data_IF_531878843605
#
_entry.id   IF_531878843605
#
_cell.length_a   1.000
_cell.length_b   1.000
_cell.length_c   1.000
_cell.angle_alpha   90.00
_cell.angle_beta   90.00
_cell.angle_gamma   90.00
#
_symmetry.space_group_name_H-M   'P 1'
#
loop_
_entity.id
_entity.type
_entity.pdbx_description
1 polymer ?
#
# COMPACT_ATOMS: atom_id res chain seq x y z
N UNK A 1 -1.16 -5.25 13.24
CA UNK A 1 -1.65 -3.65 12.78
C UNK A 1 -3.10 -2.94 13.01
N UNK A 2 -3.49 -2.48 13.88
CA UNK A 2 -4.56 -1.89 13.95
C UNK A 2 -5.18 -0.62 12.57
N UNK A 3 -5.69 -0.91 11.64
CA UNK A 3 -5.87 -0.34 10.76
C UNK A 3 -6.93 0.87 10.85
N UNK A 4 -6.73 2.27 10.80
CA UNK A 4 -8.02 2.93 11.00
C UNK A 4 -9.09 3.09 9.98
N UNK A 5 -10.22 2.34 10.16
CA UNK A 5 -11.04 2.11 8.99
C UNK A 5 -11.98 3.59 8.75
N UNK A 6 -11.89 4.19 9.56
CA UNK A 6 -12.57 5.84 9.69
C UNK A 6 -11.84 6.74 10.00
N UNK A 7 -12.54 7.71 9.52
CA UNK A 7 -11.41 9.11 9.87
C UNK A 7 -12.39 10.33 9.43
N UNK A 8 -11.89 11.88 9.68
CA UNK A 8 -12.81 12.53 9.32
C UNK A 8 -11.24 13.56 9.53
N UNK A 9 -11.62 14.26 8.00
CA UNK A 9 -11.19 15.69 7.20
C UNK A 9 -11.34 16.55 6.70
N UNK A 10 -11.13 17.74 6.69
CA UNK A 10 -11.33 18.96 6.03
C UNK A 10 -11.29 19.00 4.31
N UNK A 11 -11.91 19.38 4.02
CA UNK A 11 -11.86 19.80 2.33
C UNK A 11 -10.49 20.51 1.97
N UNK A 12 -9.45 20.13 1.28
CA UNK A 12 -8.52 20.99 0.99
C UNK A 12 -9.04 21.64 -0.52
N UNK A 13 -8.07 22.67 -0.98
CA UNK A 13 -7.93 23.42 -2.11
C UNK A 13 -6.59 22.58 -2.80
N UNK A 14 -6.49 22.06 -4.52
CA UNK A 14 -5.42 22.58 -5.21
C UNK A 14 -6.09 23.03 -6.41
N UNK A 15 -5.48 24.44 -6.82
CA UNK A 15 -5.89 24.57 -8.52
C UNK A 15 -4.62 24.05 -9.10
N UNK A 16 -5.32 22.71 -9.65
CA UNK A 16 -4.37 22.66 -10.91
C UNK A 16 -4.62 21.35 -10.84
N UNK A 17 -5.67 20.26 -12.01
CA UNK A 17 -5.36 19.34 -12.00
C UNK A 17 -5.35 19.30 -13.29
N UNK A 18 -4.12 18.72 -14.36
CA UNK A 18 -3.82 18.76 -15.63
C UNK A 18 -4.74 17.28 -15.92
N UNK A 19 -5.60 17.54 -16.78
CA UNK A 19 -6.12 16.58 -17.47
C UNK A 19 -6.03 14.82 -16.99
N UNK A 20 -6.48 14.51 -16.14
CA UNK A 20 -7.19 13.25 -15.71
C UNK A 20 -7.87 12.66 -16.84
N UNK A 21 -8.56 11.70 -17.20
CA UNK A 21 -9.37 11.01 -18.04
C UNK A 21 -10.61 12.22 -17.79
N UNK A 22 -11.38 12.32 -18.74
CA UNK A 22 -12.98 12.97 -19.10
C UNK A 22 -13.94 12.73 -18.32
N UNK A 23 -13.65 11.79 -17.69
CA UNK A 23 -14.54 11.24 -16.56
C UNK A 23 -14.32 11.30 -14.78
N UNK A 24 -13.15 11.09 -14.47
CA UNK A 24 -12.97 10.99 -13.35
C UNK A 24 -12.85 12.52 -12.84
N UNK A 25 -13.41 12.62 -11.64
CA UNK A 25 -13.51 13.75 -10.46
C UNK A 25 -12.07 13.47 -9.38
N UNK A 26 -11.40 14.74 -8.80
CA UNK A 26 -10.60 14.52 -8.33
C UNK A 26 -11.16 15.51 -6.76
N UNK A 27 -11.16 14.93 -5.56
CA UNK A 27 -11.14 15.85 -4.16
C UNK A 27 -9.81 15.68 -3.46
N UNK A 28 -9.33 17.32 -3.09
CA UNK A 28 -8.11 16.91 -2.22
C UNK A 28 -8.78 16.84 -0.38
N UNK A 29 -8.18 16.40 0.44
CA UNK A 29 -8.08 16.40 1.64
C UNK A 29 -7.42 16.92 2.56
N UNK A 30 -7.04 17.68 4.02
CA UNK A 30 -6.19 18.75 4.62
C UNK A 30 -5.53 17.19 5.08
N UNK A 31 -6.61 16.11 5.15
CA UNK A 31 -5.56 15.23 5.95
C UNK A 31 -6.05 13.62 5.28
N UNK A 32 -5.66 12.63 5.25
CA UNK A 32 -6.48 11.05 4.98
C UNK A 32 -5.74 10.09 5.48
N UNK A 33 -6.51 9.13 5.35
CA UNK A 33 -6.46 7.99 5.78
C UNK A 33 -6.17 6.83 4.62
N UNK A 34 -6.38 6.86 3.62
CA UNK A 34 -6.19 6.08 2.49
C UNK A 34 -4.84 6.38 2.19
N UNK A 35 -4.42 5.13 1.84
CA UNK A 35 -3.17 4.75 1.38
C UNK A 35 -2.81 4.93 0.12
N UNK A 36 -1.99 6.05 -0.38
CA UNK A 36 -1.85 6.37 -1.98
C UNK A 36 -0.91 4.69 -2.21
N UNK A 37 -1.51 4.78 -3.84
CA UNK A 37 0.08 3.50 -4.31
C UNK A 37 1.44 3.71 -4.22
N UNK A 38 2.32 2.79 -3.52
CA UNK A 38 3.58 2.98 -3.24
C UNK A 38 4.16 1.59 -2.70
N UNK A 39 5.49 1.25 -2.55
CA UNK A 39 6.15 0.37 -2.67
C UNK A 39 5.82 -1.35 -3.17
N UNK A 40 5.16 -1.15 -4.26
CA UNK A 40 4.29 -2.60 -4.77
C UNK A 40 2.80 -2.72 -4.51
N UNK A 41 2.91 -1.87 -3.65
CA UNK A 41 1.31 -2.03 -2.68
C UNK A 41 0.34 -1.04 -3.28
N UNK A 42 -1.04 -1.70 -4.01
CA UNK A 42 -2.16 -0.79 -4.39
C UNK A 42 -2.81 0.47 -3.63
N UNK A 43 -2.93 1.20 -4.17
CA UNK A 43 -3.94 2.27 -3.58
C UNK A 43 -5.16 1.73 -2.72
N UNK A 44 -5.47 2.50 -1.61
CA UNK A 44 -7.19 2.22 -1.15
C UNK A 44 -7.79 2.44 -2.23
N UNK A 45 -9.42 1.91 -1.39
CA UNK A 45 -10.52 2.24 -2.59
C UNK A 45 -11.80 3.13 -1.05
N UNK A 46 -12.73 3.21 -1.50
CA UNK A 46 -13.80 3.43 -0.15
C UNK A 46 -14.01 4.89 -0.54
N UNK A 47 -14.93 5.50 0.36
CA UNK A 47 -16.05 6.78 -0.25
C UNK A 47 -15.54 7.74 0.88
N UNK A 48 -15.87 9.12 0.90
CA UNK A 48 -16.14 10.13 1.59
C UNK A 48 -17.56 10.51 1.42
N UNK A 49 -17.74 11.04 2.64
CA UNK A 49 -19.50 11.27 3.15
C UNK A 49 -19.47 12.63 3.43
N UNK A 50 -20.78 13.58 3.18
CA UNK A 50 -21.36 14.65 3.85
C UNK A 50 -22.23 14.42 3.64
N UNK A 51 -23.54 14.24 5.04
CA UNK A 51 -24.75 14.36 4.75
C UNK A 51 -25.67 13.28 4.01
N UNK A 52 -25.91 13.66 3.22
CA UNK A 52 -26.79 12.53 1.78
C UNK A 52 -25.52 12.43 0.66
N UNK A 53 -24.68 13.50 0.58
CA UNK A 53 -23.29 13.42 -0.67
C UNK A 53 -22.57 12.54 0.28
N UNK A 54 -22.38 11.97 -1.06
CA UNK A 54 -21.29 10.50 -1.35
C UNK A 54 -20.51 10.19 -2.71
N UNK A 55 -18.78 10.80 -2.45
CA UNK A 55 -18.09 10.66 -3.41
C UNK A 55 -17.15 9.10 -3.53
N UNK A 56 -17.59 8.56 -4.57
CA UNK A 56 -16.77 7.11 -4.38
C UNK A 56 -15.46 7.44 -4.93
N UNK A 57 -13.99 6.85 -4.11
CA UNK A 57 -12.57 6.89 -4.38
C UNK A 57 -12.16 5.56 -5.01
N UNK A 58 -12.19 5.72 -6.30
CA UNK A 58 -11.36 4.35 -6.65
C UNK A 58 -9.62 4.56 -7.07
N UNK A 59 -9.64 5.37 -7.20
CA UNK A 59 -8.03 5.25 -7.09
C UNK A 59 -7.30 6.93 -6.32
N UNK A 60 -6.10 6.51 -6.21
CA UNK A 60 -5.10 8.02 -5.61
C UNK A 60 -4.20 8.13 -6.65
N UNK A 61 -4.23 9.50 -6.78
CA UNK A 61 -2.68 10.29 -6.94
C UNK A 61 -1.86 11.04 -6.30
N UNK A 62 -0.77 11.25 -6.30
CA UNK A 62 0.22 12.15 -5.62
C UNK A 62 0.46 12.76 -6.44
N UNK A 63 1.12 13.60 -5.92
CA UNK A 63 1.87 14.73 -6.43
C UNK A 63 2.24 16.11 -5.82
N UNK A 64 3.37 16.83 -5.58
CA UNK A 64 3.93 17.74 -4.83
C UNK A 64 3.66 17.10 -3.31
N UNK A 65 3.35 16.02 -2.88
CA UNK A 65 3.02 15.45 -1.44
C UNK A 65 1.87 15.88 -0.97
N UNK A 66 0.54 16.01 -2.27
CA UNK A 66 -0.74 16.31 -2.09
C UNK A 66 -1.38 14.97 -2.84
N UNK A 67 -2.17 14.47 -2.30
CA UNK A 67 -3.25 12.95 -2.37
C UNK A 67 -4.19 13.90 -2.97
N UNK A 68 -4.65 13.25 -4.14
CA UNK A 68 -5.39 13.28 -5.02
C UNK A 68 -6.99 12.17 -5.18
N UNK A 69 -7.81 12.17 -4.36
CA UNK A 69 -8.87 11.03 -4.21
C UNK A 69 -9.86 11.44 -5.68
N UNK A 70 -9.51 10.15 -6.84
CA UNK A 70 -9.93 10.05 -7.76
C UNK A 70 -11.07 9.33 -7.64
N UNK A 71 -12.37 10.11 -8.31
CA UNK A 71 -14.08 9.29 -8.40
C UNK A 71 -14.80 10.24 -8.62
N UNK A 72 -16.14 9.52 -8.61
CA UNK A 72 -17.03 10.42 -9.11
C UNK A 72 -18.36 10.64 -7.35
N UNK A 73 -19.41 11.27 -7.98
CA UNK A 73 -20.13 11.18 -7.03
C UNK A 73 -20.99 10.38 -7.30
N UNK A 74 -21.71 9.54 -5.85
CA UNK A 74 -22.76 8.79 -6.20
C UNK A 74 -24.22 9.02 -5.93
N UNK A 75 -23.80 10.40 -4.76
CA UNK A 75 -25.59 10.75 -4.15
C UNK A 75 -25.30 12.16 -3.95
N UNK A 76 -25.99 12.96 -3.63
CA UNK A 76 -26.03 14.61 -3.26
C UNK A 76 -25.31 15.22 -4.56
N UNK A 77 -24.99 16.32 -3.35
CA UNK A 77 -24.18 17.48 -4.59
C UNK A 77 -22.69 17.39 -4.02
N UNK A 78 -22.06 18.13 -5.08
CA UNK A 78 -20.54 17.93 -5.01
C UNK A 78 -20.13 18.56 -3.10
N UNK A 79 -18.60 18.37 -2.42
CA UNK A 79 -18.67 19.12 -1.57
C UNK A 79 -18.40 19.87 -1.90
N UNK A 80 -18.88 20.99 -0.65
CA UNK A 80 -18.21 22.92 -0.32
C UNK A 80 -16.82 22.71 -0.02
N UNK A 81 -15.99 23.72 0.04
CA UNK A 81 -14.61 23.81 0.15
C UNK A 81 -14.97 24.27 1.82
N UNK A 82 -13.62 23.35 2.73
CA UNK A 82 -13.57 23.34 3.83
C UNK A 82 -14.94 22.62 4.88
N UNK A 83 -15.83 21.95 4.53
CA UNK A 83 -16.41 21.10 4.72
C UNK A 83 -15.40 19.93 5.25
N UNK A 84 -16.79 19.26 6.43
CA UNK A 84 -15.93 18.09 7.14
C UNK A 84 -16.01 16.85 6.51
N UNK A 85 -15.67 16.28 6.14
CA UNK A 85 -15.96 14.79 5.34
C UNK A 85 -15.83 13.51 6.04
N UNK A 86 -16.51 12.35 6.31
CA UNK A 86 -16.36 11.13 6.77
C UNK A 86 -15.65 10.33 5.54
N UNK A 87 -14.31 9.95 5.83
CA UNK A 87 -13.37 9.17 5.20
C UNK A 87 -13.88 7.65 5.56
N UNK A 88 -14.26 6.95 4.88
CA UNK A 88 -14.17 5.17 4.99
C UNK A 88 -13.34 4.23 3.75
N UNK A 89 -12.08 3.89 4.30
CA UNK A 89 -11.80 3.04 3.17
C UNK A 89 -12.72 1.52 3.01
N UNK A 90 -12.68 0.30 1.87
CA UNK A 90 -12.67 -0.56 1.89
C UNK A 90 -11.84 -1.62 2.43
N UNK A 91 -12.55 -2.06 3.77
CA UNK A 91 -11.42 -3.12 5.15
C UNK A 91 -10.76 -4.00 4.15
N UNK A 92 -11.61 -4.46 3.70
CA UNK A 92 -11.12 -5.96 2.91
C UNK A 92 -10.05 -5.78 1.91
N UNK A 93 -10.16 -4.70 1.26
CA UNK A 93 -9.25 -4.44 0.21
C UNK A 93 -7.43 -3.55 0.74
N UNK A 94 -8.00 -2.71 1.67
CA UNK A 94 -6.67 -2.65 2.64
C UNK A 94 -6.29 -3.62 3.31
N UNK A 95 -7.13 -4.53 4.20
CA UNK A 95 -6.16 -5.91 4.79
C UNK A 95 -5.69 -6.74 3.81
N UNK A 96 -6.23 -7.08 2.99
CA UNK A 96 -5.48 -7.62 1.32
C UNK A 96 -4.24 -7.48 1.08
N UNK A 97 -4.45 -6.09 0.93
CA UNK A 97 -2.78 -5.20 0.09
C UNK A 97 -2.02 -5.59 1.64
N UNK A 98 -2.37 -5.04 2.94
CA UNK A 98 -1.27 -5.35 3.29
C UNK A 98 -0.82 -6.41 3.97
N UNK A 99 -1.44 -7.51 3.53
CA UNK A 99 -1.08 -8.87 3.50
C UNK A 99 -0.42 -9.10 2.60
N UNK A 100 -0.64 -8.50 1.22
CA UNK A 100 0.43 -9.42 0.17
C UNK A 100 1.70 -8.63 0.14
N UNK A 101 1.93 -7.30 0.73
CA UNK A 101 2.82 -6.37 1.31
C UNK A 101 3.42 -7.07 2.13
N UNK A 102 3.51 -7.60 3.41
CA UNK A 102 3.91 -8.10 4.24
C UNK A 102 4.37 -9.63 3.72
N UNK A 103 3.34 -10.26 3.13
CA UNK A 103 4.11 -11.61 2.48
C UNK A 103 5.25 -11.78 1.77
N UNK A 104 5.70 -10.14 0.79
CA UNK A 104 6.72 -10.07 -0.10
C UNK A 104 8.24 -10.08 0.95
N UNK A 105 7.63 -8.95 2.19
CA UNK A 105 8.88 -8.77 3.07
C UNK A 105 9.22 -10.52 3.79
N UNK A 106 8.39 -10.64 4.12
CA UNK A 106 8.46 -12.63 4.75
C UNK A 106 9.22 -13.09 3.94
N UNK A 107 9.41 -13.10 2.11
CA UNK A 107 9.60 -13.99 1.29
C UNK A 107 11.46 -13.22 1.25
N UNK A 108 11.43 -11.80 0.95
CA UNK A 108 12.89 -11.33 1.47
C UNK A 108 13.56 -11.87 2.76
N UNK A 109 13.28 -12.05 3.83
CA UNK A 109 13.72 -12.36 4.70
C UNK A 109 13.87 -14.38 4.89
N UNK A 110 12.73 -15.15 4.03
CA UNK A 110 13.23 -16.15 3.76
C UNK A 110 14.38 -16.24 2.94
N UNK A 111 14.55 -15.47 1.61
CA UNK A 111 15.64 -15.32 1.02
C UNK A 111 16.78 -15.32 1.83
N UNK A 112 17.17 -14.20 2.51
CA UNK A 112 17.75 -13.86 3.46
C UNK A 112 18.45 -14.66 4.22
N UNK A 113 18.07 -15.58 5.30
CA UNK A 113 17.63 -16.60 5.94
C UNK A 113 18.05 -17.79 5.40
N UNK A 114 17.96 -18.07 4.37
CA UNK A 114 18.87 -19.36 3.04
C UNK A 114 19.84 -18.79 2.30
N UNK A 115 20.24 -17.73 2.71
CA UNK A 115 21.67 -17.29 2.34
C UNK A 115 21.74 -17.03 0.74
N UNK A 116 20.27 -17.03 0.22
CA UNK A 116 20.02 -17.05 -1.38
C UNK A 116 21.33 -15.81 -1.60
N UNK A 117 22.47 -15.71 -2.50
CA UNK A 117 23.22 -14.56 -2.70
C UNK A 117 22.28 -13.86 -4.12
N UNK A 118 21.48 -13.55 -4.17
CA UNK A 118 20.53 -12.96 -4.72
C UNK A 118 20.32 -11.09 -4.35
N UNK A 119 20.27 -10.55 -5.27
CA UNK A 119 20.22 -9.09 -4.80
C UNK A 119 18.09 -8.62 -5.30
N UNK A 120 17.55 -8.24 -4.11
CA UNK A 120 16.76 -7.75 -4.74
C UNK A 120 16.46 -6.44 -5.43
N UNK A 121 15.29 -6.70 -6.25
CA UNK A 121 14.64 -5.73 -7.33
C UNK A 121 13.50 -4.97 -7.18
N UNK A 122 12.34 -5.67 -7.59
CA UNK A 122 11.22 -5.04 -7.10
C UNK A 122 10.13 -5.91 -6.37
N UNK A 123 9.62 -5.18 -5.80
CA UNK A 123 8.24 -5.66 -5.06
C UNK A 123 7.22 -5.56 -5.97
N UNK A 124 5.94 -6.44 -6.13
CA UNK A 124 4.65 -6.11 -6.76
C UNK A 124 3.60 -6.94 -6.04
N UNK A 125 2.41 -6.31 -5.30
CA UNK A 125 1.97 -6.58 -4.23
C UNK A 125 0.24 -6.85 -4.85
N UNK A 126 0.15 -6.56 -6.07
CA UNK A 126 -1.09 -6.38 -6.41
C UNK A 126 -1.64 -7.93 -6.65
N UNK A 127 -3.16 -7.76 -6.18
CA UNK A 127 -3.96 -9.05 -6.06
C UNK A 127 -3.55 -10.24 -7.36
N UNK A 128 -3.68 -9.37 -8.37
CA UNK A 128 -3.58 -10.39 -9.54
C UNK A 128 -2.78 -11.46 -10.02
N UNK A 129 -1.70 -11.06 -8.95
CA UNK A 129 -0.38 -12.25 -9.24
C UNK A 129 0.95 -11.54 -8.58
N UNK A 130 0.97 -10.97 -7.32
CA UNK A 130 2.05 -10.86 -6.07
C UNK A 130 3.52 -11.76 -6.59
N UNK A 131 4.53 -10.44 -6.40
CA UNK A 131 6.11 -11.64 -6.76
C UNK A 131 6.41 -10.76 -6.10
N UNK A 132 7.92 -10.96 -5.89
CA UNK A 132 9.25 -10.30 -5.63
C UNK A 132 10.36 -10.98 -6.43
N UNK A 133 11.14 -9.96 -7.23
CA UNK A 133 12.12 -9.57 -8.05
C UNK A 133 13.33 -10.01 -7.60
N UNK A 134 13.97 -10.82 -7.73
CA UNK A 134 15.34 -10.70 -7.30
C UNK A 134 16.59 -11.06 -8.44
N UNK A 135 17.88 -10.72 -8.89
CA UNK A 135 18.30 -10.37 -9.58
C UNK A 135 19.98 -11.28 -9.23
N UNK A 136 20.56 -12.87 -10.06
CA UNK A 136 21.38 -13.46 -9.36
C UNK A 136 21.38 -14.92 -9.79
N UNK A 137 22.18 -16.10 -9.50
CA UNK A 137 22.24 -17.50 -10.35
C UNK A 137 21.31 -18.12 -9.53
N UNK A 138 20.43 -19.83 -10.04
CA UNK A 138 20.34 -20.40 -9.79
C UNK A 138 20.30 -21.63 -10.65
N UNK A 139 21.03 -22.76 -10.06
CA UNK A 139 21.01 -24.26 -10.73
C UNK A 139 19.62 -24.52 -10.86
N UNK A 140 19.46 -24.75 -12.21
CA UNK A 140 17.83 -25.44 -12.58
C UNK A 140 17.69 -26.31 -11.98
N UNK A 141 18.34 -27.87 -11.60
CA UNK A 141 18.26 -28.41 -10.93
C UNK A 141 17.77 -28.45 -9.37
N UNK A 142 18.34 -27.18 -9.01
CA UNK A 142 17.23 -26.82 -7.97
C UNK A 142 16.44 -26.01 -7.55
N UNK A 143 15.43 -25.41 -8.39
CA UNK A 143 14.41 -25.04 -8.31
C UNK A 143 13.33 -26.24 -7.50
N UNK A 144 13.48 -27.60 -8.10
CA UNK A 144 12.36 -28.07 -7.29
C UNK A 144 12.05 -28.28 -5.84
N UNK A 145 13.87 -28.06 -5.48
CA UNK A 145 13.82 -28.02 -3.96
C UNK A 145 13.75 -27.04 -3.59
N UNK A 146 14.33 -25.82 -4.21
CA UNK A 146 14.01 -24.11 -3.83
C UNK A 146 12.56 -23.62 -3.23
N UNK A 147 12.04 -23.84 -4.16
CA UNK A 147 10.77 -23.41 -3.79
C UNK A 147 9.84 -23.78 -2.59
N UNK A 148 9.81 -25.31 -2.01
CA UNK A 148 9.63 -25.61 -1.38
C UNK A 148 10.42 -25.15 -0.27
N UNK A 149 11.80 -24.98 -0.26
CA UNK A 149 12.13 -24.83 0.71
C UNK A 149 12.01 -23.34 1.33
N UNK A 150 11.65 -22.21 0.30
CA UNK A 150 11.41 -20.96 0.69
C UNK A 150 10.08 -20.69 1.16
N UNK A 151 9.06 -21.62 0.87
CA UNK A 151 7.95 -21.89 1.40
C UNK A 151 7.80 -22.25 2.69
N UNK A 152 8.02 -22.82 3.11
CA UNK A 152 8.84 -23.76 4.37
C UNK A 152 9.41 -22.29 5.56
N UNK A 153 10.41 -21.79 4.82
CA UNK A 153 10.86 -20.84 5.76
C UNK A 153 9.76 -19.36 5.92
N UNK A 154 9.27 -19.43 5.04
CA UNK A 154 8.05 -18.22 5.00
C UNK A 154 6.93 -18.78 5.69
N UNK A 155 6.20 -19.69 6.04
CA UNK A 155 5.70 -20.50 6.65
C UNK A 155 6.14 -20.72 8.51
N UNK A 156 6.79 -20.68 8.52
CA UNK A 156 7.63 -21.34 10.02
C UNK A 156 8.02 -19.48 10.56
N UNK A 157 8.45 -18.60 9.12
CA UNK A 157 8.40 -17.13 9.73
C UNK A 157 7.07 -16.33 10.39
N UNK A 158 5.93 -16.77 9.45
CA UNK A 158 4.38 -16.61 9.75
C UNK A 158 3.98 -16.68 10.86
N UNK A 159 4.20 -17.95 11.93
CA UNK A 159 4.26 -18.67 12.88
C UNK A 159 4.66 -17.64 13.92
N UNK A 160 5.59 -17.23 13.58
CA UNK A 160 6.62 -16.67 14.98
C UNK A 160 5.67 -15.57 15.36
N UNK A 161 5.08 -15.12 16.05
CA UNK A 161 4.35 -13.69 16.42
C UNK A 161 5.82 -12.11 16.93
N UNK A 162 6.31 -12.35 15.57
CA UNK A 162 7.39 -11.56 15.81
C UNK A 162 6.79 -9.98 15.27
N UNK A 163 7.20 -9.00 16.02
CA UNK A 163 6.63 -7.35 16.49
C UNK A 163 7.61 -6.94 15.01
N UNK A 164 6.21 -6.54 13.93
CA UNK A 164 6.37 -5.65 13.10
C UNK A 164 6.49 -4.13 13.33
N UNK A 165 7.62 -3.16 13.55
CA UNK A 165 7.90 -2.05 13.18
C UNK A 165 8.29 -1.29 12.28
N UNK A 166 7.58 -0.37 12.55
CA UNK A 166 8.12 1.32 11.57
C UNK A 166 8.52 2.03 12.35
N UNK A 167 9.89 2.72 12.02
CA UNK A 167 10.70 3.54 12.24
C UNK A 167 11.58 4.90 11.53
N UNK A 168 11.24 5.83 11.91
CA UNK A 168 11.57 6.93 10.95
C UNK A 168 13.04 7.39 11.48
N UNK A 169 13.45 7.29 10.25
CA UNK A 169 14.97 7.61 10.41
C UNK A 169 15.42 8.95 9.68
N UNK A 170 16.74 9.41 9.98
CA UNK A 170 17.28 10.59 9.24
C UNK A 170 17.29 10.21 7.64
N UNK A 171 17.64 10.98 6.82
CA UNK A 171 17.62 10.97 5.87
C UNK A 171 19.29 10.80 5.56
N UNK A 172 20.10 9.79 4.70
CA UNK A 172 20.98 9.63 4.50
C UNK A 172 21.51 8.00 5.67
N UNK A 173 20.61 7.27 6.46
CA UNK A 173 20.91 6.17 7.09
C UNK A 173 20.12 5.17 6.02
N UNK A 174 21.10 4.12 5.94
CA UNK A 174 21.03 2.92 5.19
C UNK A 174 19.50 2.28 5.83
N UNK A 175 18.43 2.33 5.52
CA UNK A 175 17.00 2.22 6.10
C UNK A 175 16.97 0.35 5.99
N UNK A 176 17.82 -0.23 4.70
CA UNK A 176 17.68 -1.63 4.49
C UNK A 176 18.46 -2.52 5.56
N UNK A 177 19.67 -1.77 5.56
CA UNK A 177 20.10 -2.29 7.11
C UNK A 177 19.92 -2.17 8.48
N UNK A 178 18.58 -1.46 8.45
CA UNK A 178 17.99 -1.41 9.78
C UNK A 178 16.48 -2.35 9.74
N UNK A 179 16.58 -3.38 8.92
CA UNK A 179 15.39 -3.99 8.67
C UNK A 179 15.76 -5.43 9.56
N UNK A 180 15.85 -5.28 10.70
CA UNK A 180 15.89 -6.22 11.63
C UNK A 180 14.60 -6.98 11.82
N UNK A 181 14.67 -8.81 11.53
CA UNK A 181 13.51 -9.38 12.20
C UNK A 181 13.82 -9.48 13.75
N UNK A 182 13.29 -9.22 14.39
CA UNK A 182 13.59 -9.13 15.60
C UNK A 182 12.79 -10.32 16.20
#
# INVERSE_FOLDING_TARGET
MVLGVHGTASLGFSKNLKSIDKMEQAVVLSTTIFHPQGGGQPSDKGFLQDGESRFVVNGLYVDGGVVYHLGSFVAGKPFQVDTQVVLQIDPQVRSLNARLHSAGHLLDVAVRNLQLPWAPKKGYHFPAGPYVEYEGEVARESIPLLVPRLQEEMDGLSEREEAVRVDYVQEGVNAEKLVRVV
#
